data_IF_585288808416
#
_entry.id   IF_585288808416
#
_cell.length_a   1.000
_cell.length_b   1.000
_cell.length_c   1.000
_cell.angle_alpha   90.00
_cell.angle_beta   90.00
_cell.angle_gamma   90.00
#
_symmetry.space_group_name_H-M   'P 1'
#
loop_
_entity.id
_entity.type
_entity.pdbx_description
1 polymer ?
#
# COMPACT_ATOMS: atom_id res chain seq x y z
N UNK A 1 29.84 -12.21 -5.22
CA UNK A 1 29.45 -11.27 -6.00
C UNK A 1 27.77 -10.76 -6.06
N UNK A 2 27.05 -11.12 -4.90
CA UNK A 2 25.53 -10.51 -4.99
C UNK A 2 25.76 -8.95 -4.25
N UNK A 3 25.68 -8.19 -4.82
CA UNK A 3 25.65 -6.64 -4.25
C UNK A 3 24.48 -5.73 -5.06
N UNK A 4 23.92 -6.39 -6.07
CA UNK A 4 23.04 -5.41 -7.25
C UNK A 4 21.46 -5.13 -7.31
N UNK A 5 21.27 -6.53 -6.50
CA UNK A 5 20.01 -6.59 -6.53
C UNK A 5 18.89 -6.35 -5.43
N UNK A 6 19.76 -5.89 -4.46
CA UNK A 6 18.64 -4.81 -3.31
C UNK A 6 18.43 -3.44 -3.95
N UNK A 7 18.91 -2.69 -4.99
CA UNK A 7 18.81 -1.25 -5.16
C UNK A 7 17.16 -1.75 -6.15
N UNK A 8 17.49 -3.09 -6.50
CA UNK A 8 16.15 -2.93 -7.48
C UNK A 8 15.04 -3.01 -6.71
N UNK A 9 15.10 -3.81 -5.90
CA UNK A 9 14.25 -4.31 -4.35
C UNK A 9 13.70 -2.87 -4.14
N UNK A 10 14.77 -1.94 -3.61
CA UNK A 10 14.25 -0.50 -3.22
C UNK A 10 13.60 0.35 -3.79
N UNK A 11 13.97 0.25 -5.13
CA UNK A 11 13.46 1.02 -6.28
C UNK A 11 11.92 0.75 -6.49
N UNK A 12 11.88 -0.68 -6.31
CA UNK A 12 10.25 -1.03 -6.49
C UNK A 12 9.30 -0.85 -5.55
N UNK A 13 10.17 -0.45 -4.24
CA UNK A 13 9.49 -0.26 -3.26
C UNK A 13 9.21 1.21 -3.39
N UNK A 14 9.64 1.57 -3.77
CA UNK A 14 9.38 3.06 -4.14
C UNK A 14 8.39 3.36 -5.24
N UNK A 15 8.61 2.47 -6.35
CA UNK A 15 7.49 2.92 -7.17
C UNK A 15 6.19 2.21 -6.83
N UNK A 16 6.22 1.32 -5.83
CA UNK A 16 4.87 0.51 -5.38
C UNK A 16 4.06 1.93 -4.32
N UNK A 17 5.59 2.69 -3.71
CA UNK A 17 4.62 3.37 -2.26
C UNK A 17 3.86 4.97 -3.35
N UNK A 18 5.11 5.12 -4.23
CA UNK A 18 4.33 6.17 -5.11
C UNK A 18 2.92 6.13 -5.68
N UNK A 19 2.97 4.73 -6.47
CA UNK A 19 1.65 4.57 -6.85
C UNK A 19 0.63 4.33 -6.08
N UNK A 20 0.53 3.78 -4.84
CA UNK A 20 -0.78 3.63 -3.76
C UNK A 20 -0.54 5.46 -3.13
N UNK A 21 0.11 5.86 -3.40
CA UNK A 21 0.03 7.49 -2.60
C UNK A 21 -0.60 8.77 -3.57
N UNK A 22 -0.16 8.16 -5.14
CA UNK A 22 -1.26 8.88 -5.91
C UNK A 22 -1.81 8.11 -6.66
N UNK A 23 -2.57 7.13 -6.20
CA UNK A 23 -3.93 6.53 -6.87
C UNK A 23 -5.27 6.99 -6.02
N UNK A 24 -5.22 7.46 -4.64
CA UNK A 24 -6.15 8.58 -4.52
C UNK A 24 -6.40 10.07 -4.80
N UNK A 25 -5.17 10.41 -5.38
CA UNK A 25 -5.09 12.04 -5.93
C UNK A 25 -5.27 12.12 -7.74
N UNK A 26 -5.75 13.21 -7.89
CA UNK A 26 -6.00 13.74 -9.07
C UNK A 26 -6.08 12.96 -10.63
N UNK A 27 -5.34 12.30 -10.63
CA UNK A 27 -5.72 10.92 -12.31
C UNK A 27 -6.32 10.19 -11.92
N UNK A 28 -6.26 9.57 -10.77
CA UNK A 28 -6.60 7.99 -10.54
C UNK A 28 -7.63 8.37 -9.62
N UNK A 29 -9.16 8.39 -9.88
CA UNK A 29 -9.73 8.63 -8.89
C UNK A 29 -10.69 7.08 -8.15
N UNK A 30 -9.46 6.42 -7.99
CA UNK A 30 -10.09 5.62 -6.92
C UNK A 30 -10.65 5.32 -5.59
N UNK A 31 -10.00 6.49 -4.79
CA UNK A 31 -10.32 7.05 -3.63
C UNK A 31 -10.35 8.26 -4.09
N UNK A 32 -10.52 8.76 -2.28
CA UNK A 32 -10.58 10.11 -1.84
C UNK A 32 -9.81 10.13 -0.58
N UNK A 33 -9.10 11.45 -0.42
CA UNK A 33 -8.32 11.54 1.11
C UNK A 33 -9.84 12.25 1.44
N UNK A 34 -9.92 11.80 3.05
CA UNK A 34 -11.14 13.10 3.79
C UNK A 34 -10.46 13.56 4.83
N UNK A 35 -10.37 14.21 5.67
CA UNK A 35 -10.26 15.20 6.75
C UNK A 35 -10.80 14.13 8.18
N UNK A 36 -9.93 13.87 8.93
CA UNK A 36 -9.94 12.78 10.15
C UNK A 36 -11.02 14.05 10.94
N UNK A 37 -12.19 13.45 11.82
CA UNK A 37 -12.51 13.83 12.63
C UNK A 37 -12.12 14.52 13.46
N UNK A 38 -10.67 14.10 13.91
CA UNK A 38 -10.18 15.81 15.08
C UNK A 38 -9.38 17.15 14.12
N UNK A 39 -9.56 16.88 12.72
CA UNK A 39 -8.86 17.93 11.99
C UNK A 39 -7.47 18.23 12.14
N UNK A 40 -6.80 17.12 12.46
CA UNK A 40 -5.59 17.02 12.68
C UNK A 40 -4.67 16.54 11.63
N UNK A 41 -5.27 15.88 10.99
CA UNK A 41 -4.35 15.24 9.75
C UNK A 41 -5.54 14.88 8.42
N UNK A 42 -5.11 13.97 7.10
CA UNK A 42 -5.82 13.31 6.08
C UNK A 42 -5.71 11.96 6.20
N UNK A 43 -7.10 11.46 6.39
CA UNK A 43 -6.89 10.01 6.22
C UNK A 43 -8.22 9.57 4.80
N UNK A 44 -7.95 8.44 4.51
CA UNK A 44 -8.26 7.44 3.13
C UNK A 44 -10.21 7.20 4.06
N UNK A 45 -11.52 7.49 3.53
CA UNK A 45 -12.29 7.80 3.63
C UNK A 45 -13.32 6.51 3.28
N UNK A 46 -12.93 5.91 4.83
CA UNK A 46 -13.57 4.44 5.33
C UNK A 46 -14.68 4.47 5.43
N UNK A 47 -15.28 5.36 5.52
CA UNK A 47 -17.37 5.25 5.87
C UNK A 47 -17.58 5.69 4.28
N UNK A 48 -17.11 6.11 2.96
CA UNK A 48 -18.11 5.78 2.16
C UNK A 48 -18.02 4.58 1.41
N UNK A 49 -19.40 4.12 1.30
CA UNK A 49 -19.40 2.79 1.17
C UNK A 49 -19.03 2.51 -0.44
N UNK A 50 -18.72 3.10 -1.58
CA UNK A 50 -18.32 3.21 -2.73
C UNK A 50 -17.06 1.63 -3.20
N UNK A 51 -17.74 1.00 -3.82
CA UNK A 51 -17.39 -0.30 -4.07
C UNK A 51 -15.73 -0.05 -4.40
N UNK A 52 -15.83 0.73 -5.20
CA UNK A 52 -14.31 1.43 -5.90
C UNK A 52 -13.05 1.75 -4.76
N UNK A 53 -13.33 2.20 -3.46
CA UNK A 53 -13.32 2.51 -2.46
C UNK A 53 -12.80 1.49 -1.50
N UNK A 54 -13.35 0.68 -1.34
CA UNK A 54 -13.44 -0.96 -0.67
C UNK A 54 -12.46 -1.60 -1.94
N UNK A 55 -12.82 -1.87 -3.20
CA UNK A 55 -11.60 -2.64 -3.83
C UNK A 55 -10.48 -1.99 -3.75
N UNK A 56 -10.19 -0.45 -3.77
CA UNK A 56 -9.00 0.46 -3.70
C UNK A 56 -7.87 -0.45 -2.18
N UNK A 57 -9.09 -0.14 -1.27
CA UNK A 57 -8.37 -0.54 0.00
C UNK A 57 -8.11 -1.86 -0.16
N UNK A 58 -8.79 -3.00 -0.27
CA UNK A 58 -8.24 -4.54 -0.27
C UNK A 58 -7.33 -5.13 -1.02
N UNK A 59 -7.28 -4.14 -2.38
CA UNK A 59 -6.16 -4.33 -2.97
C UNK A 59 -4.95 -4.34 -2.49
N UNK A 60 -4.87 -2.72 -1.92
CA UNK A 60 -3.55 -2.00 -1.10
C UNK A 60 -3.34 -2.68 0.00
N UNK A 61 -3.93 -3.39 1.09
CA UNK A 61 -3.76 -4.16 1.71
C UNK A 61 -3.39 -5.69 1.75
N UNK A 62 -3.66 -6.33 0.65
CA UNK A 62 -3.11 -7.32 0.37
C UNK A 62 -2.19 -7.39 -0.52
N UNK A 63 -1.64 -6.00 -1.40
CA UNK A 63 -0.02 -6.14 -2.03
C UNK A 63 0.63 -5.20 -0.85
N UNK A 64 0.61 -4.65 0.23
CA UNK A 64 1.15 -3.89 0.77
C UNK A 64 1.76 -4.44 2.24
N UNK A 65 0.86 -5.60 2.58
CA UNK A 65 0.59 -5.82 3.64
C UNK A 65 0.67 -7.13 4.11
N UNK A 66 -0.43 -7.79 3.40
CA UNK A 66 -0.12 -9.48 3.36
C UNK A 66 0.68 -10.13 2.91
N UNK A 67 1.25 -9.81 1.24
CA UNK A 67 2.22 -9.89 0.42
C UNK A 67 3.51 -9.86 1.58
N UNK A 68 3.82 -8.57 2.11
CA UNK A 68 5.27 -8.61 2.75
C UNK A 68 5.08 -9.53 4.23
N UNK A 69 4.16 -9.30 4.53
CA UNK A 69 3.88 -10.09 6.08
C UNK A 69 3.87 -11.76 6.04
N UNK A 70 3.16 -12.48 4.30
CA UNK A 70 3.37 -13.72 4.45
C UNK A 70 4.87 -13.79 3.55
N UNK A 71 5.44 -12.89 2.71
CA UNK A 71 7.29 -13.28 2.80
C UNK A 71 8.12 -13.29 4.34
N UNK A 72 7.73 -12.52 5.25
CA UNK A 72 7.95 -12.54 6.47
C UNK A 72 8.01 -13.87 7.05
N UNK A 73 6.56 -14.47 7.51
CA UNK A 73 6.30 -15.36 7.73
C UNK A 73 7.02 -17.11 7.39
N UNK A 74 7.14 -16.96 6.03
CA UNK A 74 7.64 -17.96 5.00
C UNK A 74 9.43 -17.91 5.18
N UNK A 75 9.92 -16.70 5.11
CA UNK A 75 11.51 -16.62 5.86
C UNK A 75 11.61 -17.07 6.88
N UNK A 76 10.58 -16.76 8.14
CA UNK A 76 10.46 -17.40 9.51
C UNK A 76 10.38 -18.77 9.67
N UNK A 77 9.77 -19.53 9.13
CA UNK A 77 8.93 -21.03 8.92
C UNK A 77 10.77 -21.79 8.12
N UNK A 78 11.47 -21.17 6.82
CA UNK A 78 12.20 -21.94 6.34
C UNK A 78 13.56 -21.74 6.81
N UNK A 79 14.06 -20.62 7.64
CA UNK A 79 14.98 -20.73 8.35
C UNK A 79 15.09 -21.58 9.51
N UNK A 80 14.09 -22.24 9.94
CA UNK A 80 13.90 -23.35 11.02
C UNK A 80 14.41 -24.08 10.36
#
# INVERSE_FOLDING_TARGET
>A
HPAKSSSLLVMAIWVNALFWGVAPLNPIRWGRYTVEPFGTGCLLDFESRDIMYLAYLLVMVVVCFVIPVGAMIYCAINVK
#
